data_IF_229321988985
#
_entry.id   IF_229321988985
#
_cell.length_a   1.000
_cell.length_b   1.000
_cell.length_c   1.000
_cell.angle_alpha   90.00
_cell.angle_beta   90.00
_cell.angle_gamma   90.00
#
_symmetry.space_group_name_H-M   'P 1'
#
loop_
_entity.id
_entity.type
_entity.pdbx_description
1 polymer ?
#
# COMPACT_ATOMS: atom_id res chain seq x y z
N UNK A 1 20.63 6.38 0.12
CA UNK A 1 19.06 7.10 0.25
C UNK A 1 18.16 6.36 0.48
N UNK A 2 17.83 5.19 0.16
CA UNK A 2 16.74 4.21 -0.01
C UNK A 2 16.52 3.67 1.62
N UNK A 3 17.81 3.52 2.27
CA UNK A 3 17.91 3.09 3.77
C UNK A 3 17.62 4.39 4.64
N UNK A 4 18.04 5.90 4.45
CA UNK A 4 17.69 6.53 5.32
C UNK A 4 16.01 6.89 5.23
N UNK A 5 15.57 6.66 4.15
CA UNK A 5 14.12 6.62 3.87
C UNK A 5 13.44 5.83 4.57
N UNK A 6 14.29 4.52 4.58
CA UNK A 6 13.41 3.59 5.51
C UNK A 6 13.23 3.54 6.93
N UNK A 7 14.65 4.63 7.41
CA UNK A 7 14.65 4.19 8.83
C UNK A 7 13.95 5.72 9.32
N UNK A 8 13.81 6.85 8.53
CA UNK A 8 13.54 8.02 9.09
C UNK A 8 11.90 8.31 9.90
N UNK A 9 11.01 7.82 8.54
CA UNK A 9 10.04 7.56 9.84
C UNK A 9 9.63 7.06 10.61
N UNK A 10 10.20 5.41 10.74
CA UNK A 10 10.48 4.50 12.13
C UNK A 10 10.84 5.53 13.16
N UNK A 11 12.37 5.80 13.05
CA UNK A 11 12.35 6.89 13.69
C UNK A 11 11.98 8.06 14.69
N UNK A 12 11.10 8.97 13.61
CA UNK A 12 10.65 9.63 13.88
C UNK A 12 9.78 9.27 14.54
N UNK A 13 8.57 8.07 14.15
CA UNK A 13 7.57 7.48 15.09
C UNK A 13 7.53 7.25 15.93
N UNK A 14 9.32 6.88 16.62
CA UNK A 14 8.87 6.02 17.60
C UNK A 14 9.20 7.12 18.80
N UNK A 15 10.48 8.41 18.70
CA UNK A 15 10.52 9.60 19.32
C UNK A 15 9.00 10.43 19.49
N UNK A 16 8.22 10.18 18.40
CA UNK A 16 6.74 11.03 18.85
C UNK A 16 6.12 10.30 19.57
N UNK A 17 6.63 8.97 19.84
CA UNK A 17 5.68 8.01 20.59
C UNK A 17 4.52 7.60 20.26
N UNK A 18 4.36 7.59 19.02
CA UNK A 18 3.13 6.80 17.90
C UNK A 18 3.57 5.45 17.84
N UNK A 19 4.67 5.14 17.51
CA UNK A 19 4.73 3.72 16.88
C UNK A 19 5.80 2.96 18.24
N UNK A 20 5.43 1.82 19.10
CA UNK A 20 6.19 1.24 19.45
C UNK A 20 8.02 0.94 18.97
N UNK A 21 8.93 1.10 20.47
CA UNK A 21 10.39 1.31 19.94
C UNK A 21 10.30 -0.41 19.26
N UNK A 22 10.12 -1.54 19.31
CA UNK A 22 10.53 -2.88 17.85
C UNK A 22 10.64 -2.49 16.84
N UNK A 23 9.74 -1.43 16.09
CA UNK A 23 9.99 -1.13 14.72
C UNK A 23 11.36 -0.95 14.24
N UNK A 24 11.93 -0.78 15.27
CA UNK A 24 13.40 -0.06 15.07
C UNK A 24 14.29 -1.44 14.28
N UNK A 25 14.31 -2.25 14.92
CA UNK A 25 14.63 -3.92 14.53
C UNK A 25 14.39 -3.81 12.75
N UNK A 26 13.04 -3.93 12.42
CA UNK A 26 12.62 -4.24 10.72
C UNK A 26 13.83 -3.12 10.33
N UNK A 27 14.55 -2.26 10.76
CA UNK A 27 15.43 -1.48 9.99
C UNK A 27 16.87 -3.01 9.07
N UNK A 28 17.02 -3.12 10.11
CA UNK A 28 18.45 -4.19 10.10
C UNK A 28 17.52 -5.23 9.28
N UNK A 29 16.17 -6.05 9.73
CA UNK A 29 16.14 -6.84 8.79
C UNK A 29 15.59 -7.20 7.24
N UNK A 30 14.91 -5.56 7.22
CA UNK A 30 14.63 -5.11 5.75
C UNK A 30 15.69 -4.81 4.64
N UNK A 31 16.73 -3.55 5.44
CA UNK A 31 17.88 -3.57 4.47
C UNK A 31 18.98 -4.56 4.58
N UNK A 32 19.43 -4.84 5.45
CA UNK A 32 20.66 -6.05 5.49
C UNK A 32 20.90 -6.80 4.24
N UNK A 33 19.55 -7.96 4.03
CA UNK A 33 19.26 -8.60 3.15
C UNK A 33 19.46 -7.95 1.56
N UNK A 34 18.88 -6.36 1.30
CA UNK A 34 18.68 -6.05 0.04
C UNK A 34 20.45 -5.64 0.03
N UNK A 35 21.06 -5.19 0.71
CA UNK A 35 22.53 -4.64 0.73
C UNK A 35 23.45 -5.62 0.22
N UNK A 36 23.09 -6.89 0.74
CA UNK A 36 24.17 -8.25 0.55
C UNK A 36 23.61 -8.44 -0.32
N UNK A 37 22.62 -9.31 -0.87
CA UNK A 37 21.94 -9.13 -2.58
C UNK A 37 22.47 -8.65 -3.33
N UNK A 38 22.16 -7.16 -3.46
CA UNK A 38 23.28 -5.97 -4.11
C UNK A 38 24.44 -6.16 -4.20
N UNK A 39 25.10 -6.23 -3.00
CA UNK A 39 26.75 -6.92 -3.02
C UNK A 39 27.18 -8.30 -4.09
N UNK A 40 26.27 -9.03 -3.91
CA UNK A 40 26.57 -9.98 -4.37
C UNK A 40 26.57 -10.26 -6.00
N UNK A 41 25.28 -9.16 -6.69
CA UNK A 41 24.73 -8.83 -7.73
C UNK A 41 26.53 -7.86 -8.18
N UNK A 42 26.52 -6.86 -7.46
CA UNK A 42 27.88 -6.45 -8.12
C UNK A 42 28.90 -6.95 -8.44
N UNK A 43 28.72 -8.26 -7.98
CA UNK A 43 30.23 -8.97 -7.98
C UNK A 43 29.88 -10.16 -8.82
N UNK A 44 28.86 -10.32 -9.21
CA UNK A 44 28.95 -11.44 -10.45
C UNK A 44 28.58 -10.24 -11.98
N UNK A 45 28.59 -9.15 -11.84
CA UNK A 45 28.75 -8.02 -13.04
C UNK A 45 30.45 -7.68 -13.24
N UNK A 46 30.82 -7.70 -12.16
CA UNK A 46 31.78 -7.21 -12.21
C UNK A 46 32.76 -8.85 -12.79
N UNK A 47 32.56 -9.76 -12.75
CA UNK A 47 33.07 -11.28 -13.03
C UNK A 47 32.45 -11.42 -14.56
N UNK A 48 31.03 -10.83 -15.51
CA UNK A 48 31.06 -10.97 -16.06
C UNK A 48 31.81 -9.58 -17.03
N UNK A 49 31.74 -8.65 -16.39
CA UNK A 49 32.39 -7.73 -17.44
C UNK A 49 33.79 -7.35 -17.52
N UNK A 50 34.36 -7.95 -16.59
CA UNK A 50 36.16 -8.32 -16.34
C UNK A 50 36.61 -8.94 -17.69
N UNK A 51 37.62 -8.26 -18.32
CA UNK A 51 38.15 -9.46 -19.33
C UNK A 51 39.05 -10.38 -19.06
N UNK A 52 39.36 -10.30 -17.51
CA UNK A 52 40.42 -11.15 -17.03
C UNK A 52 39.21 -12.51 -16.75
N UNK A 53 38.15 -12.30 -16.61
CA UNK A 53 37.11 -13.17 -16.64
C UNK A 53 36.97 -14.11 -17.61
N UNK A 54 37.12 -15.28 -18.29
CA UNK A 54 36.81 -15.37 -19.30
C UNK A 54 35.55 -16.80 -18.79
N UNK A 55 34.43 -16.84 -17.69
CA UNK A 55 33.88 -17.29 -17.55
C UNK A 55 32.65 -17.61 -17.86
N UNK A 56 31.89 -16.57 -18.54
CA UNK A 56 31.06 -16.27 -19.09
C UNK A 56 30.37 -16.24 -20.18
N UNK A 57 29.63 -16.73 -21.30
CA UNK A 57 29.28 -16.93 -22.25
C UNK A 57 28.59 -15.56 -22.98
N UNK A 58 27.80 -15.04 -23.88
CA UNK A 58 27.75 -13.84 -24.48
C UNK A 58 25.93 -13.61 -24.01
N UNK A 59 25.16 -14.68 -24.09
CA UNK A 59 24.04 -14.91 -23.68
C UNK A 59 23.67 -14.53 -21.80
N UNK A 60 24.68 -15.29 -21.26
CA UNK A 60 24.43 -15.25 -20.00
C UNK A 60 25.23 -13.71 -19.53
N UNK A 61 25.98 -12.85 -20.35
CA UNK A 61 26.22 -12.17 -19.98
C UNK A 61 24.87 -10.69 -20.17
N UNK A 62 24.25 -11.13 -21.32
CA UNK A 62 23.25 -10.45 -22.06
C UNK A 62 21.98 -10.55 -21.03
N UNK A 63 21.65 -11.82 -20.56
CA UNK A 63 20.55 -11.86 -19.29
C UNK A 63 21.47 -11.15 -18.13
N UNK A 64 22.18 -11.28 -17.29
CA UNK A 64 23.24 -10.58 -15.98
C UNK A 64 22.73 -8.81 -16.18
N UNK A 65 22.81 -8.45 -17.55
CA UNK A 65 23.04 -7.12 -17.61
C UNK A 65 21.26 -6.73 -17.97
N UNK A 66 20.11 -7.76 -18.09
CA UNK A 66 18.91 -7.45 -18.28
C UNK A 66 17.75 -7.17 -16.40
N UNK A 67 18.81 -8.11 -16.21
CA UNK A 67 18.35 -8.59 -14.42
C UNK A 67 18.82 -7.02 -13.79
N UNK A 68 19.92 -6.48 -14.28
CA UNK A 68 20.79 -5.54 -13.97
C UNK A 68 19.66 -4.30 -13.86
N UNK A 69 19.37 -4.18 -15.22
CA UNK A 69 18.59 -2.65 -15.50
C UNK A 69 17.06 -3.06 -14.75
N UNK A 70 16.78 -4.50 -14.32
CA UNK A 70 15.44 -4.43 -13.35
C UNK A 70 16.06 -3.95 -12.02
N UNK A 71 17.16 -4.79 -11.69
CA UNK A 71 17.37 -4.59 -10.22
C UNK A 71 17.80 -3.10 -9.48
N UNK A 72 18.72 -2.70 -10.79
CA UNK A 72 19.24 -0.99 -9.92
C UNK A 72 18.20 -0.24 -10.42
N UNK A 73 16.91 -0.48 -10.65
CA UNK A 73 15.74 0.41 -10.48
C UNK A 73 15.46 0.58 -9.29
N UNK A 74 15.63 -0.09 -8.42
CA UNK A 74 15.18 -0.84 -6.93
C UNK A 74 13.60 -0.94 -6.74
N UNK A 75 12.88 -0.59 -7.52
CA UNK A 75 11.64 -1.37 -7.70
C UNK A 75 11.26 -2.72 -7.18
N UNK A 76 12.26 -3.48 -7.28
CA UNK A 76 11.84 -4.98 -7.25
C UNK A 76 12.22 -5.78 -5.49
N UNK A 77 12.50 -4.27 -4.77
CA UNK A 77 13.16 -4.88 -3.50
C UNK A 77 11.60 -5.42 -2.80
N UNK A 78 11.49 -6.85 -2.38
CA UNK A 78 10.18 -7.59 -1.71
C UNK A 78 10.66 -7.53 -0.12
N UNK A 79 10.42 -6.77 0.76
CA UNK A 79 10.66 -7.19 2.18
C UNK A 79 10.30 -8.27 2.63
N UNK A 80 10.44 -9.44 3.44
CA UNK A 80 10.48 -10.72 3.83
C UNK A 80 9.12 -10.33 4.86
N UNK A 81 8.87 -11.07 5.91
CA UNK A 81 7.83 -11.25 6.64
C UNK A 81 8.46 -10.23 7.86
N UNK A 82 7.58 -9.04 9.00
CA UNK A 82 8.21 -8.63 9.91
C UNK A 82 6.97 -8.14 10.64
N UNK A 83 7.23 -7.18 11.92
CA UNK A 83 6.36 -6.31 12.31
C UNK A 83 5.17 -5.59 11.70
N UNK A 84 5.70 -5.17 10.47
CA UNK A 84 4.96 -4.08 9.54
C UNK A 84 5.00 -4.45 8.19
N UNK A 85 5.00 -5.81 7.65
CA UNK A 85 5.12 -6.66 7.15
C UNK A 85 4.28 -7.85 7.22
N UNK A 86 3.08 -8.05 6.48
CA UNK A 86 2.10 -9.17 6.79
C UNK A 86 3.02 -10.68 5.83
N UNK A 87 2.26 -11.80 6.42
CA UNK A 87 2.46 -13.16 5.54
C UNK A 87 1.02 -13.47 4.97
N UNK A 88 0.36 -12.94 5.02
CA UNK A 88 -1.25 -13.40 4.82
C UNK A 88 -1.55 -14.13 3.57
N UNK A 89 -0.40 -13.73 2.60
CA UNK A 89 -0.58 -14.51 1.15
C UNK A 89 0.73 -16.09 1.21
N UNK A 90 1.31 -16.37 2.27
CA UNK A 90 2.11 -17.71 2.38
C UNK A 90 2.06 -18.46 3.17
N UNK A 91 0.66 -18.10 4.69
CA UNK A 91 0.35 -18.88 5.40
C UNK A 91 -0.81 -19.57 4.66
N UNK A 92 -1.59 -19.33 3.37
CA UNK A 92 -2.67 -20.10 2.56
C UNK A 92 -2.07 -21.33 1.68
N UNK A 93 -0.56 -21.30 1.88
CA UNK A 93 0.20 -22.93 1.21
C UNK A 93 0.29 -23.61 2.46
N UNK A 94 0.52 -23.22 3.27
CA UNK A 94 0.45 -24.43 4.47
C UNK A 94 -0.85 -24.86 5.43
N UNK A 95 -1.76 -24.10 5.49
CA UNK A 95 -2.92 -24.22 6.54
C UNK A 95 -4.12 -24.70 5.45
N UNK A 96 -4.22 -26.12 5.19
CA UNK A 96 -5.29 -26.58 4.63
C UNK A 96 -6.35 -26.96 5.64
N UNK A 97 -7.30 -25.42 5.93
CA UNK A 97 -8.62 -25.77 6.50
C UNK A 97 -9.79 -24.82 6.20
N UNK A 98 -11.01 -25.44 5.51
CA UNK A 98 -12.10 -24.99 4.88
C UNK A 98 -12.24 -24.11 4.90
N UNK A 99 -13.09 -23.67 3.38
CA UNK A 99 -13.80 -22.44 3.13
C UNK A 99 -14.00 -20.93 3.46
N UNK A 100 -12.76 -20.53 4.14
CA UNK A 100 -12.72 -19.43 4.26
C UNK A 100 -11.50 -18.72 3.70
N UNK A 101 -10.01 -20.00 3.58
CA UNK A 101 -8.87 -19.21 3.20
C UNK A 101 -8.51 -18.86 1.90
N UNK A 102 -10.07 -19.05 0.79
CA UNK A 102 -9.13 -18.80 -0.65
C UNK A 102 -9.88 -17.70 -1.33
N UNK A 103 -9.91 -16.40 -0.47
CA UNK A 103 -10.69 -15.61 -1.28
C UNK A 103 -9.75 -14.28 -0.50
N UNK A 104 -7.94 -14.66 0.14
CA UNK A 104 -7.42 -13.54 -0.13
C UNK A 104 -6.43 -13.34 -1.21
N UNK A 105 -5.75 -14.03 -1.39
CA UNK A 105 -5.03 -14.50 -2.78
C UNK A 105 -5.49 -13.86 -3.93
N UNK A 106 -6.95 -14.10 -4.15
CA UNK A 106 -7.33 -13.32 -5.84
C UNK A 106 -8.24 -11.74 -5.45
N UNK A 107 -7.74 -11.04 -4.08
CA UNK A 107 -8.24 -9.84 -4.25
C UNK A 107 -7.41 -8.83 -5.05
N UNK A 108 -6.09 -8.81 -4.90
CA UNK A 108 -5.07 -7.83 -5.20
C UNK A 108 -3.45 -8.81 -6.10
N UNK A 109 -3.91 -9.82 -6.96
CA UNK A 109 -3.14 -10.33 -7.80
C UNK A 109 -2.20 -10.24 -8.34
N UNK A 110 -1.91 -9.02 -8.37
CA UNK A 110 -0.45 -7.78 -9.39
C UNK A 110 0.09 -7.41 -7.91
N UNK A 111 -0.76 -7.13 -6.84
CA UNK A 111 0.12 -6.25 -6.25
C UNK A 111 0.98 -7.18 -4.80
N UNK A 112 2.21 -7.13 -4.52
CA UNK A 112 2.86 -7.86 -4.15
C UNK A 112 3.00 -7.21 -2.40
N UNK A 113 2.85 -7.91 -0.93
CA UNK A 113 3.31 -7.41 -0.15
C UNK A 113 4.41 -7.52 0.42
N UNK A 114 5.16 -6.34 0.98
CA UNK A 114 6.86 -6.00 1.07
C UNK A 114 7.49 -5.44 -0.24
N UNK A 115 6.50 -5.69 -1.23
CA UNK A 115 7.24 -4.94 -2.24
C UNK A 115 6.88 -3.36 -2.59
N UNK A 116 7.34 -2.22 -3.25
CA UNK A 116 6.71 -0.72 -3.89
C UNK A 116 5.46 -0.79 -4.33
N UNK A 117 4.53 -0.29 -3.83
CA UNK A 117 3.17 -0.15 -4.44
C UNK A 117 2.94 0.31 -5.83
N UNK A 118 2.91 -0.48 -6.84
CA UNK A 118 2.34 -0.03 -7.81
C UNK A 118 2.02 1.16 -8.53
N UNK A 119 2.67 2.18 -9.43
CA UNK A 119 1.93 3.29 -9.77
C UNK A 119 0.73 3.08 -11.15
N UNK A 120 -0.05 3.94 -10.77
CA UNK A 120 -1.30 3.45 -11.78
C UNK A 120 -2.02 5.06 -11.86
N UNK A 121 -2.81 5.78 -13.16
CA UNK A 121 -2.94 6.43 -12.91
C UNK A 121 -4.79 6.25 -12.74
N UNK A 122 -5.41 6.87 -11.67
CA UNK A 122 -6.70 6.85 -11.15
C UNK A 122 -7.23 8.63 -11.26
N UNK A 123 -8.69 8.74 -11.52
CA UNK A 123 -9.12 10.22 -11.72
C UNK A 123 -9.81 10.56 -10.17
N UNK A 124 -9.18 11.16 -9.99
CA UNK A 124 -10.25 12.23 -8.31
C UNK A 124 -11.70 12.74 -8.79
N UNK A 125 -12.19 12.37 -8.04
CA UNK A 125 -13.65 12.24 -8.01
C UNK A 125 -14.24 13.33 -8.67
N UNK A 126 -14.31 14.73 -6.97
CA UNK A 126 -14.25 15.48 -7.68
C UNK A 126 -15.01 16.44 -8.86
N UNK A 127 -13.19 16.71 -9.17
CA UNK A 127 -12.77 17.53 -10.32
C UNK A 127 -12.02 16.77 -11.71
N UNK A 128 -12.74 15.35 -11.78
CA UNK A 128 -11.86 14.66 -13.16
C UNK A 128 -10.68 14.74 -13.43
N UNK A 129 -9.47 15.40 -12.43
CA UNK A 129 -8.03 14.96 -13.08
C UNK A 129 -7.63 13.77 -12.79
N UNK A 130 -6.56 13.50 -13.76
CA UNK A 130 -6.12 12.48 -13.73
C UNK A 130 -4.87 12.48 -12.81
N UNK A 131 -4.64 11.62 -11.69
CA UNK A 131 -3.49 11.19 -10.72
C UNK A 131 -2.78 10.22 -10.73
N UNK A 132 -1.33 10.46 -10.38
CA UNK A 132 -0.88 8.95 -10.04
C UNK A 132 -0.73 8.76 -8.75
N UNK A 133 -0.66 7.21 -8.61
CA UNK A 133 -1.02 6.80 -7.49
C UNK A 133 0.08 7.17 -6.33
N UNK A 134 0.70 7.34 -6.85
CA UNK A 134 2.38 7.66 -6.01
C UNK A 134 2.45 9.02 -5.33
N UNK A 135 1.57 9.79 -6.48
CA UNK A 135 1.33 11.05 -6.11
C UNK A 135 0.60 11.56 -4.71
N UNK A 136 -0.72 10.72 -4.15
CA UNK A 136 -1.11 10.67 -3.36
C UNK A 136 -0.75 9.87 -1.96
N UNK A 137 0.75 9.46 -2.29
CA UNK A 137 1.38 8.69 -0.64
C UNK A 137 2.76 9.12 -0.33
N UNK A 138 2.70 10.97 -0.35
CA UNK A 138 3.61 11.25 0.10
C UNK A 138 4.51 11.02 1.09
N UNK A 139 6.01 11.39 1.32
CA UNK A 139 6.86 10.57 2.54
C UNK A 139 6.87 11.29 3.62
N UNK A 140 5.65 12.01 4.32
CA UNK A 140 4.83 12.60 5.61
C UNK A 140 4.79 12.20 6.71
N UNK A 141 4.93 10.60 6.81
CA UNK A 141 5.41 9.45 7.70
C UNK A 141 4.04 9.00 8.23
N UNK A 142 2.83 9.45 7.53
CA UNK A 142 1.75 8.95 7.22
C UNK A 142 1.29 7.67 7.13
N UNK A 143 0.72 6.89 7.32
CA UNK A 143 0.66 5.50 6.52
C UNK A 143 -0.27 5.54 5.72
N UNK A 144 -0.71 4.74 4.69
CA UNK A 144 -2.11 5.08 3.70
C UNK A 144 -2.55 4.12 3.61
N UNK A 145 -4.35 4.31 3.81
CA UNK A 145 -4.83 3.64 3.65
C UNK A 145 -6.09 3.66 2.49
N UNK A 146 -5.35 2.30 1.23
CA UNK A 146 -6.11 2.40 0.33
C UNK A 146 -7.28 1.53 -0.16
N UNK A 147 -8.68 2.04 -0.30
CA UNK A 147 -9.96 0.90 0.20
C UNK A 147 -10.41 1.06 -1.41
N UNK A 148 -10.42 0.17 -2.16
CA UNK A 148 -10.76 -0.62 -3.23
C UNK A 148 -11.81 -0.77 -3.06
N UNK A 149 -13.24 0.01 -3.11
CA UNK A 149 -14.81 0.14 -3.18
C UNK A 149 -15.35 -1.12 -3.99
N UNK A 150 -14.41 -1.26 -4.92
CA UNK A 150 -15.21 -1.93 -6.02
C UNK A 150 -16.32 -1.41 -7.25
N UNK A 151 -17.13 -2.08 -7.30
CA UNK A 151 -18.77 -0.92 -7.86
C UNK A 151 -19.43 -0.99 -7.35
N UNK A 152 -19.27 0.58 -6.29
CA UNK A 152 -20.00 1.01 -5.68
C UNK A 152 -21.08 1.63 -5.81
N UNK A 153 -21.63 1.49 -7.45
CA UNK A 153 -23.16 1.90 -7.70
C UNK A 153 -24.18 0.48 -7.57
N UNK A 154 -23.52 -0.22 -7.09
CA UNK A 154 -24.09 -1.83 -6.65
C UNK A 154 -24.32 -1.33 -5.09
N UNK A 155 -25.79 -1.51 -4.85
CA UNK A 155 -26.43 -1.46 -3.41
C UNK A 155 -25.88 -2.39 -2.59
N UNK A 156 -25.12 -3.76 -2.74
CA UNK A 156 -24.62 -4.90 -1.95
C UNK A 156 -23.27 -4.22 -1.72
N UNK A 157 -22.63 -3.66 -2.62
CA UNK A 157 -20.99 -2.77 -2.73
C UNK A 157 -20.81 -1.70 -1.45
N UNK A 158 -22.00 -0.95 -1.83
CA UNK A 158 -22.03 0.28 -1.49
C UNK A 158 -22.35 -0.06 0.39
N UNK A 159 -23.09 -1.20 0.36
CA UNK A 159 -23.29 -1.46 1.74
C UNK A 159 -22.01 -1.67 3.00
N UNK A 160 -21.15 -3.16 1.85
CA UNK A 160 -19.58 -3.41 2.29
C UNK A 160 -19.13 -1.84 2.77
N UNK A 161 -18.72 -1.51 1.28
CA UNK A 161 -18.26 -0.59 1.85
C UNK A 161 -18.49 0.89 3.06
N UNK A 162 -20.16 0.78 3.48
CA UNK A 162 -20.23 1.61 4.52
C UNK A 162 -19.90 0.84 5.57
N UNK A 163 -19.80 -0.15 5.74
CA UNK A 163 -19.48 -1.09 7.17
C UNK A 163 -18.01 -0.87 6.91
N UNK A 164 -17.56 -1.41 5.99
CA UNK A 164 -15.88 -1.08 6.23
C UNK A 164 -15.76 0.65 6.62
N UNK A 165 -16.15 1.52 6.15
CA UNK A 165 -16.08 2.68 6.23
C UNK A 165 -16.57 3.53 7.96
N UNK A 166 -17.71 3.06 8.82
CA UNK A 166 -17.95 2.64 10.12
C UNK A 166 -17.17 2.35 10.55
N UNK A 167 -16.72 1.09 10.45
CA UNK A 167 -15.33 0.79 11.11
C UNK A 167 -14.07 1.30 11.29
N UNK A 168 -13.73 1.87 10.10
CA UNK A 168 -12.91 2.81 10.29
C UNK A 168 -12.82 4.26 10.98
N UNK A 169 -14.25 4.85 10.75
CA UNK A 169 -14.11 5.84 11.40
C UNK A 169 -15.07 5.75 12.70
N UNK A 170 -14.98 4.82 13.49
CA UNK A 170 -15.67 4.53 14.95
C UNK A 170 -14.81 5.14 16.17
N UNK A 171 -15.39 5.53 17.15
CA UNK A 171 -14.14 6.01 18.15
C UNK A 171 -13.34 5.24 18.83
N UNK A 172 -13.92 3.94 18.81
CA UNK A 172 -12.83 3.08 19.25
C UNK A 172 -11.73 2.47 18.53
N UNK A 173 -11.90 2.52 17.10
CA UNK A 173 -10.78 2.07 16.40
C UNK A 173 -9.71 2.97 16.63
N UNK A 174 -8.58 1.95 16.36
CA UNK A 174 -7.05 2.55 16.21
C UNK A 174 -7.01 3.60 15.01
N UNK A 175 -7.63 3.77 13.81
CA UNK A 175 -7.79 4.63 13.09
C UNK A 175 -8.27 5.79 13.48
N UNK A 176 -9.23 5.79 14.04
CA UNK A 176 -10.09 6.74 14.48
C UNK A 176 -9.14 7.69 15.53
N UNK A 177 -8.52 6.60 16.44
CA UNK A 177 -7.91 7.11 17.57
C UNK A 177 -6.38 7.90 16.94
N UNK A 178 -5.63 7.47 16.38
CA UNK A 178 -4.62 7.50 15.71
C UNK A 178 -5.10 9.62 14.78
N UNK A 179 -5.40 9.27 14.07
CA UNK A 179 -5.99 10.21 13.23
C UNK A 179 -6.53 11.71 14.05
N UNK A 180 -6.77 11.27 15.54
CA UNK A 180 -7.44 12.13 16.01
C UNK A 180 -6.09 13.14 16.74
N UNK A 181 -4.87 12.43 16.52
CA UNK A 181 -4.04 12.82 17.45
C UNK A 181 -2.70 13.69 15.87
N UNK A 182 -3.68 14.16 14.52
CA UNK A 182 -3.37 14.05 13.43
C UNK A 182 -3.06 15.67 13.28
N UNK A 183 -3.38 16.40 14.09
CA UNK A 183 -3.48 17.75 14.38
C UNK A 183 -1.74 17.91 15.28
N UNK A 184 -1.54 16.89 16.00
CA UNK A 184 -0.38 17.64 16.60
C UNK A 184 0.52 16.34 15.68
N UNK A 185 0.78 15.55 15.28
CA UNK A 185 1.70 14.76 14.26
C UNK A 185 1.31 14.42 13.33
N UNK A 186 2.05 14.21 12.23
CA UNK A 186 1.34 13.52 10.99
C UNK A 186 1.96 12.17 10.76
N UNK A 187 3.22 11.95 11.97
CA UNK A 187 3.76 10.55 11.82
C UNK A 187 2.58 9.64 12.65
N UNK A 188 2.49 8.12 12.25
CA UNK A 188 1.74 7.40 12.43
C UNK A 188 0.64 7.40 12.06
N UNK A 189 -0.11 8.77 11.76
CA UNK A 189 -1.80 8.67 10.95
C UNK A 189 -1.80 7.73 10.28
N UNK A 190 -3.42 7.67 9.54
CA UNK A 190 -3.63 6.76 8.45
C UNK A 190 -4.51 7.83 7.79
N UNK A 191 -3.71 8.35 6.68
CA UNK A 191 -4.78 8.80 5.68
C UNK A 191 -5.27 7.59 4.58
N UNK A 192 -6.36 8.09 4.73
CA UNK A 192 -8.01 7.27 3.97
C UNK A 192 -8.10 7.50 2.66
N UNK A 193 -7.90 6.88 1.47
CA UNK A 193 -8.23 7.02 0.21
C UNK A 193 -9.65 5.78 -0.74
N UNK A 194 -10.40 6.34 -1.09
CA UNK A 194 -11.41 5.66 -2.20
C UNK A 194 -11.13 5.56 -2.92
N UNK A 195 -10.72 4.53 -3.62
CA UNK A 195 -10.60 3.92 -4.98
C UNK A 195 -12.13 3.01 -5.51
N UNK A 196 -12.77 3.25 -6.57
CA UNK A 196 -13.81 2.54 -6.83
C UNK A 196 -13.82 2.71 -8.43
N UNK A 197 -14.62 1.50 -8.92
CA UNK A 197 -14.86 1.18 -10.64
C UNK A 197 -15.56 1.79 -11.36
N UNK A 198 -16.80 2.20 -10.63
CA UNK A 198 -18.30 2.79 -10.29
C UNK A 198 -18.00 3.82 -11.48
N UNK A 199 -18.83 4.13 -12.76
CA UNK A 199 -19.01 5.31 -13.15
C UNK A 199 -19.00 6.78 -12.50
N UNK A 200 -18.78 7.20 -12.23
CA UNK A 200 -17.74 8.50 -11.37
C UNK A 200 -19.50 9.06 -11.58
N UNK A 201 -20.07 9.94 -12.46
CA UNK A 201 -21.19 10.65 -12.58
C UNK A 201 -22.42 10.05 -12.20
N UNK A 202 -22.58 8.73 -11.79
CA UNK A 202 -24.07 8.09 -10.95
C UNK A 202 -23.82 7.74 -9.62
N UNK A 203 -22.09 8.18 -9.37
CA UNK A 203 -22.36 8.25 -7.33
C UNK A 203 -22.13 9.83 -7.09
N UNK A 204 -22.82 10.00 -6.33
CA UNK A 204 -22.70 11.43 -5.21
C UNK A 204 -21.90 10.75 -4.30
N UNK A 205 -21.09 12.32 -3.94
CA UNK A 205 -19.94 12.08 -3.18
C UNK A 205 -20.49 12.27 -1.56
N UNK A 206 -21.43 12.69 -1.35
CA UNK A 206 -22.62 12.92 0.15
C UNK A 206 -23.38 11.42 0.46
N UNK A 207 -22.82 10.83 -0.75
CA UNK A 207 -23.47 9.56 0.18
C UNK A 207 -22.64 8.79 0.35
N UNK A 208 -21.08 8.85 0.27
CA UNK A 208 -20.02 8.16 1.07
C UNK A 208 -19.71 8.24 1.98
N UNK A 209 -19.26 7.38 2.94
CA UNK A 209 -19.01 7.46 4.39
C UNK A 209 -18.05 8.63 4.59
N UNK A 210 -18.15 9.18 5.77
CA UNK A 210 -17.75 10.58 6.21
C UNK A 210 -16.23 10.19 6.15
N UNK A 211 -15.61 9.10 6.55
CA UNK A 211 -13.88 8.86 6.74
C UNK A 211 -13.42 9.20 5.25
N UNK A 212 -13.75 9.00 4.05
CA UNK A 212 -14.01 9.63 2.62
C UNK A 212 -14.22 10.74 2.37
N UNK A 213 -14.85 11.50 3.37
CA UNK A 213 -15.08 12.90 2.82
C UNK A 213 -15.01 13.71 4.36
N UNK A 214 -13.72 13.88 4.82
CA UNK A 214 -13.63 14.22 6.22
C UNK A 214 -13.87 15.87 6.48
N UNK A 215 -15.05 16.72 7.45
CA UNK A 215 -15.44 18.02 7.18
C UNK A 215 -14.20 18.14 8.51
N UNK A 216 -13.24 19.40 7.84
CA UNK A 216 -12.48 20.90 8.62
C UNK A 216 -13.81 22.04 9.05
N UNK A 217 -13.55 22.65 10.22
CA UNK A 217 -14.36 23.44 10.54
C UNK A 217 -13.74 24.88 9.58
N UNK A 218 -12.48 24.85 9.61
CA UNK A 218 -11.66 25.89 8.70
C UNK A 218 -11.76 25.73 7.08
N UNK A 219 -11.44 24.24 6.96
CA UNK A 219 -11.35 24.81 5.40
C UNK A 219 -12.64 23.66 4.84
N UNK A 220 -13.98 22.68 5.40
CA UNK A 220 -15.12 22.77 5.00
C UNK A 220 -14.23 21.28 4.39
N UNK A 221 -15.28 20.55 3.52
CA UNK A 221 -14.99 19.01 3.06
C UNK A 221 -13.46 18.86 2.75
N UNK A 222 -13.15 17.72 2.60
CA UNK A 222 -11.42 17.36 1.70
C UNK A 222 -12.16 16.34 0.75
N UNK A 223 -12.02 17.08 -0.56
CA UNK A 223 -12.34 16.07 -1.93
C UNK A 223 -11.31 15.84 -2.42
N UNK A 224 -10.12 15.58 -1.71
CA UNK A 224 -9.01 15.00 -2.28
C UNK A 224 -8.59 13.69 -1.92
N UNK A 225 -10.12 12.80 -1.25
CA UNK A 225 -9.65 11.73 -0.77
C UNK A 225 -10.48 10.50 -1.66
N UNK A 226 -11.19 10.87 -2.62
CA UNK A 226 -12.10 9.50 -3.56
C UNK A 226 -11.85 9.82 -4.84
N UNK A 227 -11.29 8.97 -5.38
CA UNK A 227 -10.71 8.81 -6.96
C UNK A 227 -11.66 7.18 -7.48
N UNK A 228 -11.61 7.62 -8.86
CA UNK A 228 -12.38 6.49 -9.82
C UNK A 228 -11.67 6.36 -10.87
N UNK A 229 -11.73 4.80 -11.10
CA UNK A 229 -10.71 4.22 -12.09
C UNK A 229 -11.90 4.11 -13.36
N UNK A 230 -11.72 5.42 -14.06
CA UNK A 230 -12.70 5.88 -14.74
C UNK A 230 -11.06 6.18 -16.35
N UNK A 231 -11.93 6.51 -17.39
CA UNK A 231 -11.11 6.92 -18.61
C UNK A 231 -11.08 8.61 -18.27
N UNK A 232 -10.30 9.16 -18.12
CA UNK A 232 -10.25 10.73 -18.39
C UNK A 232 -10.61 11.33 -19.98
N UNK A 233 -11.05 12.83 -20.16
CA UNK A 233 -11.74 13.43 -21.22
C UNK A 233 -10.29 12.96 -22.11
N UNK A 234 -9.04 13.54 -21.85
CA UNK A 234 -7.55 13.00 -22.14
C UNK A 234 -7.59 12.04 -22.95
N UNK A 235 -8.26 10.53 -22.12
CA UNK A 235 -8.03 8.89 -22.66
C UNK A 235 -6.28 8.69 -21.64
N UNK A 236 -6.46 8.82 -20.57
CA UNK A 236 -5.74 8.50 -19.39
C UNK A 236 -6.66 7.82 -18.12
N UNK A 237 -6.60 6.64 -17.98
CA UNK A 237 -6.89 6.16 -16.63
C UNK A 237 -7.48 5.08 -17.15
N UNK A 238 -8.45 4.46 -15.94
CA UNK A 238 -9.06 3.30 -16.44
C UNK A 238 -8.50 1.82 -16.30
N UNK A 239 -7.84 1.66 -16.10
CA UNK A 239 -7.19 0.28 -15.74
C UNK A 239 -6.51 -0.17 -14.35
N UNK A 240 -6.59 0.73 -13.56
CA UNK A 240 -5.76 0.62 -12.54
C UNK A 240 -5.89 -0.92 -11.72
N UNK A 241 -7.36 -0.97 -11.66
CA UNK A 241 -8.04 -2.19 -10.67
C UNK A 241 -7.39 -3.72 -11.94
N UNK A 242 -7.33 -3.90 -13.09
CA UNK A 242 -6.92 -4.93 -14.07
C UNK A 242 -5.39 -4.60 -13.88
N UNK A 243 -4.55 -3.62 -13.55
CA UNK A 243 -3.23 -3.49 -13.35
C UNK A 243 -2.98 -4.11 -11.99
N UNK A 244 -3.58 -3.69 -10.89
CA UNK A 244 -3.35 -3.89 -9.69
C UNK A 244 -4.10 -5.45 -9.14
N UNK A 245 -4.49 -6.12 -10.80
CA UNK A 245 -5.46 -7.34 -10.29
C UNK A 245 -6.45 -7.27 -9.21
N UNK A 246 -7.12 -6.46 -9.01
CA UNK A 246 -8.08 -6.50 -8.04
C UNK A 246 -9.88 -6.69 -8.43
N UNK A 247 -10.06 -7.52 -7.51
CA UNK A 247 -11.06 -8.61 -7.75
C UNK A 247 -12.24 -7.66 -7.88
N UNK A 248 -13.89 -7.84 -8.14
CA UNK A 248 -15.18 -7.16 -8.47
C UNK A 248 -15.42 -6.60 -6.79
N UNK A 249 -15.01 -7.84 -5.67
CA UNK A 249 -15.29 -7.27 -4.04
C UNK A 249 -14.55 -6.35 -3.51
N UNK A 250 -13.85 -6.06 -4.63
CA UNK A 250 -12.38 -4.71 -4.04
C UNK A 250 -11.78 -5.58 -2.73
N UNK A 251 -10.73 -4.38 -1.92
CA UNK A 251 -10.08 -5.08 -1.13
C UNK A 251 -9.63 -3.55 -0.46
N UNK A 252 -8.62 -3.96 0.30
CA UNK A 252 -8.10 -2.60 1.23
C UNK A 252 -6.86 -2.66 1.72
N UNK A 253 -5.49 -1.79 1.45
CA UNK A 253 -4.35 -2.31 1.01
C UNK A 253 -3.71 -1.35 2.17
N UNK A 254 -3.16 -1.41 2.48
CA UNK A 254 -2.10 -0.57 3.29
C UNK A 254 -0.93 -0.27 3.62
N UNK A 255 -0.46 0.61 2.34
CA UNK A 255 0.91 1.39 2.48
C UNK A 255 1.12 1.80 3.51
N UNK A 256 2.53 1.40 3.55
CA UNK A 256 3.36 2.41 4.47
C UNK A 256 4.11 3.97 4.03
N UNK A 257 4.52 4.67 5.13
CA UNK A 257 5.15 6.02 4.86
C UNK A 257 5.91 5.95 3.86
N UNK A 258 6.35 5.00 3.35
CA UNK A 258 8.27 5.06 2.53
C UNK A 258 7.39 3.92 1.59
N UNK A 259 6.20 3.40 1.48
CA UNK A 259 5.37 3.40 0.08
C UNK A 259 5.48 1.75 -0.35
N UNK A 260 5.81 1.42 0.66
CA UNK A 260 5.87 -0.59 0.40
C UNK A 260 4.78 -0.65 1.02
N UNK A 261 3.84 -2.16 0.25
CA UNK A 261 2.37 -2.62 0.56
C UNK A 261 2.70 -3.36 1.99
N UNK A 262 2.40 -3.06 2.97
CA UNK A 262 1.67 -4.07 4.11
C UNK A 262 1.11 -5.26 4.42
N UNK A 263 -0.04 -4.64 4.43
CA UNK A 263 -0.98 -5.67 4.39
C UNK A 263 -2.18 -5.20 3.29
N UNK A 264 -2.89 -6.87 2.73
CA UNK A 264 -4.26 -6.83 1.95
C UNK A 264 -5.34 -7.32 2.75
N UNK A 265 -6.36 -6.88 2.41
CA UNK A 265 -7.51 -7.67 3.02
C UNK A 265 -8.90 -7.32 2.09
N UNK A 266 -10.09 -8.04 2.66
CA UNK A 266 -10.69 -7.51 1.95
C UNK A 266 -11.61 -6.48 2.83
N UNK A 267 -12.65 -6.37 2.28
CA UNK A 267 -13.49 -5.08 3.05
C UNK A 267 -13.94 -5.36 4.04
N UNK A 268 -14.21 -6.95 4.32
CA UNK A 268 -14.94 -7.31 5.54
C UNK A 268 -13.76 -7.70 6.55
N UNK A 269 -12.31 -7.58 5.89
CA UNK A 269 -11.62 -7.82 6.98
C UNK A 269 -10.91 -6.79 8.13
N UNK A 270 -11.74 -5.79 8.28
CA UNK A 270 -11.04 -4.63 9.12
C UNK A 270 -10.57 -4.85 10.02
N UNK A 271 -10.86 -6.13 10.88
CA UNK A 271 -11.10 -6.52 12.22
C UNK A 271 -9.27 -6.82 12.18
N UNK A 272 -9.01 -7.95 11.49
CA UNK A 272 -7.68 -8.26 11.24
C UNK A 272 -6.59 -7.12 10.49
N UNK A 273 -7.19 -6.24 9.91
CA UNK A 273 -6.51 -5.29 9.80
C UNK A 273 -5.81 -4.36 11.05
N UNK A 274 -6.99 -3.74 12.01
CA UNK A 274 -7.09 -3.41 13.03
C UNK A 274 -5.95 -3.94 14.23
N UNK A 275 -6.18 -5.29 14.20
CA UNK A 275 -4.80 -6.42 14.80
C UNK A 275 -3.71 -6.68 14.39
N UNK A 276 -3.40 -6.30 12.79
CA UNK A 276 -2.01 -6.46 12.25
C UNK A 276 -1.85 -4.75 12.77
N UNK A 277 -2.02 -3.69 12.43
CA UNK A 277 -2.29 -2.62 13.22
C UNK A 277 -1.19 -2.47 14.79
N UNK A 278 -2.24 -3.42 15.17
CA UNK A 278 -2.06 -3.18 16.87
C UNK A 278 -0.69 -3.55 16.89
N UNK A 279 -0.13 -4.51 16.63
CA UNK A 279 1.17 -4.86 16.85
C UNK A 279 2.11 -3.75 16.81
N UNK A 280 2.50 -2.86 16.48
CA UNK A 280 3.36 -1.70 16.40
C UNK A 280 2.47 -0.52 16.30
N UNK A 281 1.62 -0.33 16.64
CA UNK A 281 0.73 0.90 17.25
C UNK A 281 0.71 1.01 18.47
N UNK A 282 0.44 2.28 18.96
CA UNK A 282 0.18 1.68 20.48
C UNK A 282 -1.59 1.96 20.44
N UNK A 283 -2.14 1.14 21.43
CA UNK A 283 -3.30 1.17 22.01
C UNK A 283 -3.79 2.39 22.70
N UNK A 284 -3.86 3.57 22.39
CA UNK A 284 -4.12 4.56 22.98
C UNK A 284 -5.92 3.98 23.95
#
# INVERSE_FOLDING_TARGET
MNDSYNLGWKIASVVLGTLKPEILTTYQMERLPVALQLLSFDKTIYDAICPKSRKYSKDQLVDVLRQENTSASGLFIIYSENMTISTQFENEKQRKTENVNHQISCLASKVTIGGRFPDQVVIRHSDSRPCHMLDLLPGSGQWHLLVFGGNIADKTQMARLRSAGHFLGHERSIFFKANRERLKTAFGSFEVFLIHSAVRHNIELFDLPRVFLPFDETYGYDYSKVYADNVSYQGCGGSAYSNYGISNDGCIILVRPDQHVAFICGLEGTSLLEEFVSRFHYMA
#
